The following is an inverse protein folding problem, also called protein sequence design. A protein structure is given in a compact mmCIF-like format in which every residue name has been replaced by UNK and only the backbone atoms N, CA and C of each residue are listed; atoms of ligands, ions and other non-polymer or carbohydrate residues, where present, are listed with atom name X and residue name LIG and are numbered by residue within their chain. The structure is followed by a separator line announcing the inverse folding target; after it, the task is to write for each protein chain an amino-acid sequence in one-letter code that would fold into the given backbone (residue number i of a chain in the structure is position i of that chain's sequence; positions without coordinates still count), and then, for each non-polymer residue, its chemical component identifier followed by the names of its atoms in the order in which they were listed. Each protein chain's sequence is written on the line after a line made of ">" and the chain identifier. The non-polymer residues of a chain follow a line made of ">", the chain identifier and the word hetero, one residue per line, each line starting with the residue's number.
data_IF_032604531362
#
_entry.id   IF_032604531362
#
_cell.length_a   1.000
_cell.length_b   1.000
_cell.length_c   1.000
_cell.angle_alpha   90.00
_cell.angle_beta   90.00
_cell.angle_gamma   90.00
#
_symmetry.space_group_name_H-M   'P 1'
#
loop_
_entity.id
_entity.type
_entity.pdbx_description
1 polymer ?
#
# COMPACT_ATOMS: atom_id res chain seq x y z
N UNK A 1 -1.35 8.34 -27.37
CA UNK A 1 -1.31 8.82 -26.40
C UNK A 1 -1.10 7.35 -25.28
N UNK A 2 -0.03 7.42 -24.45
CA UNK A 2 0.32 6.93 -23.39
C UNK A 2 -0.44 6.60 -22.12
N UNK A 3 -0.97 5.53 -21.93
CA UNK A 3 0.06 5.00 -20.36
C UNK A 3 0.16 3.63 -20.32
N UNK A 4 1.53 3.49 -20.04
CA UNK A 4 2.18 1.92 -19.50
C UNK A 4 0.79 1.14 -18.41
N UNK A 5 0.62 -0.07 -19.14
CA UNK A 5 0.64 -1.24 -18.18
C UNK A 5 1.58 -1.47 -17.49
N UNK A 6 1.78 -1.24 -15.77
CA UNK A 6 2.27 -1.49 -15.25
C UNK A 6 2.30 -3.02 -14.42
N UNK A 7 2.45 -3.54 -15.25
CA UNK A 7 2.03 -5.20 -14.66
C UNK A 7 3.33 -5.35 -13.93
N UNK A 8 3.60 -5.09 -12.79
CA UNK A 8 3.56 -5.42 -11.72
C UNK A 8 2.37 -6.32 -10.77
N UNK A 9 1.91 -6.91 -11.86
CA UNK A 9 1.15 -7.90 -10.73
C UNK A 9 0.99 -8.06 -9.50
N UNK A 10 0.02 -7.97 -8.84
CA UNK A 10 0.00 -8.00 -7.29
C UNK A 10 0.46 -9.66 -7.03
N UNK A 11 0.29 -10.49 -7.95
CA UNK A 11 1.06 -11.78 -7.68
C UNK A 11 2.86 -11.87 -7.50
N UNK A 12 3.60 -10.84 -7.45
CA UNK A 12 5.12 -11.20 -7.22
C UNK A 12 4.99 -10.43 -5.92
N UNK A 13 4.20 -10.02 -5.30
CA UNK A 13 4.12 -9.01 -4.02
C UNK A 13 4.18 -9.86 -2.70
N UNK A 14 4.91 -9.91 -2.08
CA UNK A 14 5.18 -10.54 -1.05
C UNK A 14 4.38 -10.39 0.58
N UNK A 15 3.89 -10.26 1.22
CA UNK A 15 3.50 -9.38 2.22
C UNK A 15 4.46 -9.60 3.48
N UNK A 16 5.26 -8.69 3.76
CA UNK A 16 6.24 -9.24 5.22
C UNK A 16 5.91 -8.63 6.42
N UNK A 17 4.90 -7.48 6.36
CA UNK A 17 5.15 -6.94 7.74
C UNK A 17 3.34 -5.81 7.26
N UNK A 18 2.96 -6.00 8.72
CA UNK A 18 1.55 -5.13 8.41
C UNK A 18 1.72 -4.13 9.87
N UNK A 19 1.43 -2.78 9.72
CA UNK A 19 1.61 -1.83 11.20
C UNK A 19 0.28 -1.28 11.08
N UNK A 20 -0.06 -0.92 11.94
CA UNK A 20 -1.06 -0.19 12.42
C UNK A 20 -0.48 1.33 12.55
N UNK A 21 -0.68 2.53 12.05
CA UNK A 21 -0.25 3.73 12.05
C UNK A 21 -0.88 4.41 13.29
N UNK A 22 0.03 5.54 13.60
CA UNK A 22 -0.91 6.32 14.68
C UNK A 22 -1.90 7.11 13.94
N UNK A 23 -1.42 7.30 13.03
CA UNK A 23 -2.59 8.41 11.88
C UNK A 23 -4.08 7.42 11.50
N UNK A 24 -5.19 8.21 11.45
CA UNK A 24 -6.24 8.05 11.31
C UNK A 24 -6.67 8.50 9.89
N UNK A 25 -7.40 7.60 8.99
CA UNK A 25 -7.80 7.86 7.90
C UNK A 25 -8.48 9.30 7.58
N UNK A 26 -8.32 10.25 6.45
CA UNK A 26 -8.69 11.24 6.73
C UNK A 26 -10.23 11.60 6.12
N UNK A 27 -11.37 10.12 5.66
CA UNK A 27 -12.29 9.80 5.03
C UNK A 27 -12.95 9.34 6.49
N UNK A 28 -12.68 8.25 7.19
CA UNK A 28 -13.93 7.68 7.63
C UNK A 28 -13.05 7.89 9.48
N UNK A 29 -12.54 8.95 9.64
CA UNK A 29 -10.61 8.56 10.90
C UNK A 29 -10.61 7.10 11.81
N UNK A 30 -11.01 6.25 11.21
CA UNK A 30 -10.21 4.94 11.40
C UNK A 30 -9.05 4.98 11.63
N UNK A 31 -8.14 3.44 12.17
CA UNK A 31 -6.82 3.46 12.13
C UNK A 31 -6.58 3.31 10.76
N UNK A 32 -5.01 3.46 10.22
CA UNK A 32 -4.74 3.30 9.20
C UNK A 32 -3.56 2.21 9.31
N UNK A 33 -3.21 1.58 8.31
CA UNK A 33 -2.79 0.24 8.54
C UNK A 33 -1.46 0.45 7.07
N UNK A 34 -0.19 0.14 7.40
CA UNK A 34 0.61 0.42 6.50
C UNK A 34 1.35 -0.82 6.36
N UNK A 35 1.38 -1.54 4.86
CA UNK A 35 1.43 -2.89 4.66
C UNK A 35 2.66 -2.69 3.53
N UNK A 36 3.60 -3.51 4.20
CA UNK A 36 5.39 -3.32 3.61
C UNK A 36 4.95 -4.86 2.96
N UNK A 37 5.69 -4.93 1.58
CA UNK A 37 5.66 -5.94 0.35
C UNK A 37 7.30 -5.79 -0.03
N UNK A 38 7.50 -7.31 -0.08
CA UNK A 38 8.81 -7.13 -0.63
C UNK A 38 8.55 -8.29 -1.87
N UNK A 39 9.60 -7.75 -3.33
CA UNK A 39 10.01 -8.20 -4.22
C UNK A 39 10.84 -8.44 -4.96
N UNK A 40 11.23 -8.35 -6.18
CA UNK A 40 12.68 -8.65 -6.75
C UNK A 40 12.88 -7.13 -7.17
N UNK A 41 12.46 -6.38 -7.24
CA UNK A 41 12.51 -4.81 -7.54
C UNK A 41 12.77 -4.68 -5.95
N UNK A 42 13.13 -4.74 -5.12
CA UNK A 42 12.86 -4.18 -3.38
C UNK A 42 11.41 -4.23 -2.68
N UNK A 43 11.30 -2.91 -1.55
CA UNK A 43 10.52 -2.79 -0.92
C UNK A 43 9.38 -2.06 -1.29
N UNK A 44 8.21 -2.67 -1.52
CA UNK A 44 7.15 -1.63 -1.20
C UNK A 44 6.46 -1.48 -0.59
N UNK A 45 5.38 -0.23 0.07
CA UNK A 45 4.64 0.13 0.66
C UNK A 45 3.48 0.34 0.38
N UNK A 46 2.07 -0.12 0.93
CA UNK A 46 0.83 0.39 0.74
C UNK A 46 0.07 0.53 2.02
N UNK A 47 -0.22 1.74 2.27
CA UNK A 47 -1.50 1.87 3.31
C UNK A 47 -2.83 2.17 3.14
N UNK A 48 -3.58 1.42 3.94
CA UNK A 48 -5.10 0.77 3.31
C UNK A 48 -5.73 1.44 5.07
N UNK A 49 -6.82 1.61 4.73
CA UNK A 49 -8.24 2.12 5.84
C UNK A 49 -9.02 0.34 5.65
N UNK A 50 -8.94 -0.09 6.98
CA UNK A 50 -9.37 -1.30 7.31
C UNK A 50 -11.21 -1.38 7.01
N UNK A 51 -11.80 0.35 7.55
CA UNK A 51 -12.70 0.48 7.60
C UNK A 51 -13.53 0.71 5.92
N UNK A 52 -13.03 1.79 5.49
CA UNK A 52 -13.36 2.92 4.04
C UNK A 52 -13.08 2.15 3.06
N UNK A 53 -12.01 1.21 2.65
CA UNK A 53 -11.31 0.69 1.59
C UNK A 53 -10.22 1.76 0.50
N UNK A 54 -9.89 3.00 1.47
CA UNK A 54 -8.50 3.65 1.50
C UNK A 54 -7.90 3.20 1.11
N UNK A 55 -7.07 3.03 0.15
CA UNK A 55 -5.65 2.04 -0.20
C UNK A 55 -4.93 3.16 -1.24
N UNK A 56 -3.77 3.17 -0.99
CA UNK A 56 -3.02 3.87 -1.76
C UNK A 56 -1.03 3.16 -1.66
N UNK A 57 -0.42 3.32 -2.78
CA UNK A 57 1.04 3.11 -2.33
C UNK A 57 1.59 4.06 -1.88
N UNK A 58 2.79 4.03 -1.30
CA UNK A 58 3.51 5.25 -0.74
C UNK A 58 4.73 4.65 -1.87
N UNK A 59 4.80 6.11 -2.68
CA UNK A 59 6.27 6.29 -3.43
C UNK A 59 7.09 6.59 -2.63
N UNK A 60 8.36 5.57 -2.80
CA UNK A 60 9.75 5.56 -2.59
C UNK A 60 10.01 6.90 -3.26
N UNK A 61 10.20 7.81 -3.13
CA UNK A 61 11.21 9.09 -3.55
C UNK A 61 12.61 8.57 -4.00
#
# INVERSE_FOLDING_TARGET
>A
MYTRKSNATENELILIETKMLEEKCGKCSNPLILKTYWSKKGHQQKIECSECGLAVWRKMG
#
